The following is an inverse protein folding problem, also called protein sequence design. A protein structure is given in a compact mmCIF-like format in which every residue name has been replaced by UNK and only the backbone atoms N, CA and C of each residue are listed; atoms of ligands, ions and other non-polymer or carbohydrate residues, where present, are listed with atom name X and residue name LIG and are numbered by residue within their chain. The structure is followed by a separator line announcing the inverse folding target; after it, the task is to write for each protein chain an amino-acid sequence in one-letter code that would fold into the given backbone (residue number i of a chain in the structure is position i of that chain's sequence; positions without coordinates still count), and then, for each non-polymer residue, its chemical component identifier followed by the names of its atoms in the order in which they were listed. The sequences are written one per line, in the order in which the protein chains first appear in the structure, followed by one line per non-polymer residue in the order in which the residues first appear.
data_IF_812862567601
#
_entry.id   IF_812862567601
#
_cell.length_a   1.000
_cell.length_b   1.000
_cell.length_c   1.000
_cell.angle_alpha   90.00
_cell.angle_beta   90.00
_cell.angle_gamma   90.00
#
_symmetry.space_group_name_H-M   'P 1'
#
loop_
_entity.id
_entity.type
_entity.pdbx_description
1 polymer ?
#
# COMPACT_ATOMS: atom_id res chain seq x y z
N UNK A 1 0.34 26.63 29.56
CA UNK A 1 -0.92 25.72 29.35
C UNK A 1 -0.91 25.34 28.01
N UNK A 2 -1.34 24.22 27.69
CA UNK A 2 -1.03 23.67 26.23
C UNK A 2 -2.76 23.68 26.25
N UNK A 3 -2.91 23.94 24.72
CA UNK A 3 -4.23 23.69 23.96
C UNK A 3 -4.60 22.29 23.91
N UNK A 4 -5.94 22.15 24.10
CA UNK A 4 -6.51 21.03 24.01
C UNK A 4 -6.62 20.16 22.79
N UNK A 5 -6.14 18.70 22.75
CA UNK A 5 -6.45 17.41 21.58
C UNK A 5 -7.90 18.04 20.82
N UNK A 6 -8.69 18.40 21.36
CA UNK A 6 -10.12 18.01 20.48
C UNK A 6 -10.24 19.11 19.41
N UNK A 7 -8.88 20.27 18.98
CA UNK A 7 -9.02 21.23 18.54
C UNK A 7 -8.19 20.37 16.91
N UNK A 8 -7.70 19.79 16.74
CA UNK A 8 -7.05 18.57 16.17
C UNK A 8 -8.45 17.97 15.22
N UNK A 9 -8.08 18.09 13.83
CA UNK A 9 -8.71 17.38 12.76
C UNK A 9 -8.52 15.75 13.05
N UNK A 10 -9.57 14.97 12.74
CA UNK A 10 -9.69 13.72 12.81
C UNK A 10 -8.64 12.81 11.23
N UNK A 11 -7.93 12.59 11.98
CA UNK A 11 -7.42 11.38 10.50
C UNK A 11 -8.27 10.88 10.05
N UNK A 12 -8.93 10.93 8.58
CA UNK A 12 -9.82 10.22 7.43
C UNK A 12 -9.46 8.63 7.78
N UNK A 13 -10.04 7.58 8.12
CA UNK A 13 -9.84 6.66 7.43
C UNK A 13 -9.39 6.29 6.42
N UNK A 14 -8.57 5.55 6.20
CA UNK A 14 -7.62 4.84 4.74
C UNK A 14 -8.19 3.39 4.71
N UNK A 15 -8.95 2.77 4.10
CA UNK A 15 -9.31 1.71 3.57
C UNK A 15 -8.14 1.41 2.60
N UNK A 16 -7.34 0.04 3.33
CA UNK A 16 -6.36 -0.65 1.90
C UNK A 16 -7.21 -2.00 2.05
N UNK A 17 -7.47 -2.38 0.32
CA UNK A 17 -7.79 -2.98 -0.25
C UNK A 17 -7.08 -4.12 -0.19
N UNK A 18 -7.10 -4.94 0.92
CA UNK A 18 -6.09 -6.46 0.35
C UNK A 18 -6.31 -7.03 -0.95
N UNK A 19 -7.69 -7.31 -1.46
CA UNK A 19 -8.20 -7.56 -3.16
C UNK A 19 -7.53 -6.81 -4.12
N UNK A 20 -7.38 -5.66 -4.02
CA UNK A 20 -6.50 -4.40 -4.98
C UNK A 20 -5.01 -4.66 -4.84
N UNK A 21 -4.44 -5.20 -3.60
CA UNK A 21 -3.13 -5.39 -3.50
C UNK A 21 -2.89 -6.56 -4.24
N UNK A 22 -3.58 -7.37 -4.41
CA UNK A 22 -3.10 -8.82 -5.04
C UNK A 22 -3.46 -8.96 -6.35
N UNK A 23 -4.49 -8.09 -7.11
CA UNK A 23 -4.30 -7.65 -8.22
C UNK A 23 -2.51 -6.51 -8.51
N UNK A 24 -2.32 -5.95 -8.06
CA UNK A 24 -1.53 -5.02 -7.83
C UNK A 24 -0.07 -5.43 -8.15
N UNK A 25 -0.29 -6.86 -7.05
CA UNK A 25 1.28 -7.93 -7.22
C UNK A 25 1.40 -8.11 -8.74
N UNK A 26 0.48 -9.18 -9.13
CA UNK A 26 0.17 -9.24 -10.47
C UNK A 26 0.48 -8.91 -11.38
N UNK A 27 0.48 -7.47 -11.82
CA UNK A 27 0.51 -6.38 -12.67
C UNK A 27 2.35 -6.00 -12.56
N UNK A 28 2.64 -6.00 -11.06
CA UNK A 28 4.30 -6.09 -10.88
C UNK A 28 4.70 -7.08 -11.62
N UNK A 29 4.71 -8.29 -11.32
CA UNK A 29 5.51 -9.36 -11.96
C UNK A 29 5.08 -9.58 -12.86
N UNK A 30 4.27 -9.49 -13.81
CA UNK A 30 4.04 -9.53 -15.48
C UNK A 30 4.74 -8.18 -16.12
N UNK A 31 4.74 -7.06 -15.69
CA UNK A 31 5.72 -5.90 -16.26
C UNK A 31 7.05 -6.13 -15.59
N UNK A 32 7.43 -6.97 -14.65
CA UNK A 32 8.96 -7.24 -14.53
C UNK A 32 9.55 -8.35 -15.82
N UNK A 33 8.02 -9.49 -15.53
CA UNK A 33 8.32 -10.54 -16.77
C UNK A 33 8.35 -9.71 -17.89
N UNK A 34 7.89 -8.68 -18.38
CA UNK A 34 7.88 -8.26 -19.99
C UNK A 34 9.14 -8.01 -19.93
N UNK A 35 9.89 -7.35 -19.47
CA UNK A 35 11.67 -7.18 -19.65
C UNK A 35 12.36 -7.81 -19.17
N UNK A 36 12.49 -9.30 -18.98
CA UNK A 36 13.03 -10.81 -19.39
C UNK A 36 13.50 -11.00 -17.92
N UNK A 37 12.88 -10.16 -16.59
CA UNK A 37 13.02 -10.36 -14.98
C UNK A 37 11.95 -11.23 -14.56
N UNK A 38 12.03 -12.43 -14.09
CA UNK A 38 11.48 -13.76 -13.55
C UNK A 38 10.82 -13.35 -12.18
N UNK A 39 9.73 -12.89 -11.05
CA UNK A 39 10.04 -12.09 -10.12
C UNK A 39 8.28 -12.98 -9.41
N UNK A 40 8.69 -12.63 -7.80
CA UNK A 40 7.22 -13.24 -7.44
C UNK A 40 6.94 -12.73 -6.00
N UNK A 41 5.96 -11.81 -6.12
CA UNK A 41 5.69 -11.39 -4.99
C UNK A 41 5.39 -11.86 -3.62
N UNK A 42 6.47 -12.01 -2.43
CA UNK A 42 6.05 -13.06 -1.44
C UNK A 42 5.42 -12.55 -0.67
N UNK A 43 5.15 -11.16 -0.21
CA UNK A 43 4.85 -10.74 1.23
C UNK A 43 4.23 -8.94 0.61
N UNK A 44 3.02 -8.79 1.47
CA UNK A 44 2.40 -7.44 1.13
C UNK A 44 2.73 -6.26 2.13
N UNK A 45 3.03 -5.56 2.27
CA UNK A 45 2.92 -4.34 3.47
C UNK A 45 2.60 -2.93 3.15
N UNK A 46 1.19 -3.06 3.14
CA UNK A 46 0.61 -1.46 2.84
C UNK A 46 0.97 -0.43 4.31
N UNK A 47 1.03 0.44 3.66
CA UNK A 47 1.67 1.71 4.74
C UNK A 47 0.75 2.80 4.49
N UNK A 48 0.85 3.47 5.16
CA UNK A 48 -0.31 5.23 5.24
C UNK A 48 0.28 5.51 3.62
N UNK A 49 1.49 5.55 3.29
CA UNK A 49 1.71 6.40 1.97
C UNK A 49 2.37 5.49 0.57
N UNK A 50 2.86 4.21 1.33
CA UNK A 50 3.27 3.67 -0.01
C UNK A 50 2.87 1.93 0.52
N UNK A 51 3.22 1.39 -0.62
CA UNK A 51 2.75 -0.38 -0.21
C UNK A 51 4.13 -0.76 -0.95
N UNK A 52 4.40 -1.70 0.14
CA UNK A 52 5.24 -2.70 -0.92
C UNK A 52 5.27 -3.72 -0.63
N UNK A 53 5.37 -4.36 -1.83
CA UNK A 53 5.47 -5.75 -2.67
C UNK A 53 6.74 -7.01 -2.41
#
# INVERSE_FOLDING_TARGET
MLPPIDILDRTPEIEFSQADNMQRAKLIEDALASYGVETKVVQINSGPTVTQF
#
